data_IF_380226425245
#
_entry.id   IF_380226425245
#
_cell.length_a   1.000
_cell.length_b   1.000
_cell.length_c   1.000
_cell.angle_alpha   90.00
_cell.angle_beta   90.00
_cell.angle_gamma   90.00
#
_symmetry.space_group_name_H-M   'P 1'
#
loop_
_entity.id
_entity.type
_entity.pdbx_description
1 polymer ?
#
# COMPACT_ATOMS: atom_id res chain seq x y z
N UNK A 1 21.17 1.82 23.21
CA UNK A 1 20.65 3.42 22.57
C UNK A 1 22.33 4.01 22.30
N UNK A 2 22.30 4.80 21.37
CA UNK A 2 23.61 6.12 21.15
C UNK A 2 22.91 7.22 20.92
N UNK A 3 23.33 8.48 21.44
CA UNK A 3 22.91 9.75 21.22
C UNK A 3 24.40 10.87 21.31
N UNK A 4 23.80 11.70 20.55
CA UNK A 4 24.76 12.85 20.80
C UNK A 4 24.30 14.30 20.25
N UNK A 5 24.98 15.28 20.34
CA UNK A 5 24.79 16.37 19.51
C UNK A 5 24.63 15.95 17.82
N UNK A 6 25.74 15.53 17.65
CA UNK A 6 25.63 14.97 16.56
C UNK A 6 26.10 13.38 16.17
N UNK A 7 26.07 12.25 15.20
CA UNK A 7 26.56 10.81 15.78
C UNK A 7 26.95 10.74 14.05
N UNK A 8 28.09 10.85 13.89
CA UNK A 8 28.35 9.81 12.56
C UNK A 8 29.15 8.01 12.63
N UNK A 9 28.45 8.01 12.34
CA UNK A 9 28.97 6.21 12.22
C UNK A 9 29.16 5.47 10.67
N UNK A 10 30.34 5.04 10.38
CA UNK A 10 31.28 4.60 9.24
C UNK A 10 31.71 3.46 9.39
N UNK A 11 30.93 2.45 8.71
CA UNK A 11 31.36 0.93 8.79
C UNK A 11 31.19 0.33 7.91
N UNK A 12 31.12 -1.48 7.76
CA UNK A 12 31.12 -2.49 6.67
C UNK A 12 29.44 -2.62 6.49
N UNK A 13 28.71 -2.88 7.45
CA UNK A 13 27.33 -2.59 7.65
C UNK A 13 27.41 -2.24 9.10
N UNK A 14 25.84 -1.56 8.86
CA UNK A 14 25.55 -0.54 9.89
C UNK A 14 23.98 -1.42 10.30
N UNK A 15 24.16 -2.05 11.71
CA UNK A 15 22.63 -2.62 12.26
C UNK A 15 22.05 -1.71 12.93
N UNK A 16 20.72 -1.36 13.43
CA UNK A 16 19.98 -0.98 14.13
C UNK A 16 18.63 -1.87 14.80
N UNK A 17 19.06 -2.58 15.32
CA UNK A 17 17.73 -3.80 15.73
C UNK A 17 17.08 -3.48 16.84
N UNK A 18 15.90 -2.80 17.06
CA UNK A 18 15.21 -2.66 18.17
C UNK A 18 15.99 -2.06 18.97
N UNK A 19 16.43 -0.61 18.54
CA UNK A 19 17.67 -0.05 19.47
C UNK A 19 17.06 1.02 18.69
N UNK A 20 18.22 2.71 19.82
CA UNK A 20 17.32 3.86 19.23
C UNK A 20 18.91 4.61 18.78
N UNK A 21 19.17 5.11 17.96
CA UNK A 21 20.48 6.14 17.46
C UNK A 21 19.70 7.23 16.88
N UNK A 22 20.14 8.38 17.98
CA UNK A 22 19.40 10.12 18.15
C UNK A 22 21.07 11.09 18.20
N UNK A 23 20.72 11.85 17.40
CA UNK A 23 21.17 12.73 17.29
C UNK A 23 20.11 14.09 17.38
N UNK A 24 20.99 14.78 18.33
CA UNK A 24 20.18 16.31 18.08
C UNK A 24 20.43 17.50 17.04
N UNK A 25 21.43 17.34 16.34
CA UNK A 25 21.64 18.22 15.44
C UNK A 25 21.65 17.34 13.91
N UNK A 26 22.26 17.12 13.82
CA UNK A 26 23.24 15.50 12.61
C UNK A 26 23.03 14.09 12.81
N UNK A 27 22.79 13.25 11.94
CA UNK A 27 22.87 11.88 12.41
C UNK A 27 23.28 11.38 11.05
N UNK A 28 24.37 11.22 10.56
CA UNK A 28 25.09 10.44 9.37
C UNK A 28 25.70 9.11 9.85
N UNK A 29 25.10 8.36 8.45
CA UNK A 29 25.46 6.86 8.96
C UNK A 29 26.05 6.30 6.93
N UNK A 30 26.90 6.32 7.19
CA UNK A 30 27.62 5.75 5.76
C UNK A 30 28.29 4.25 5.96
N UNK A 31 27.99 3.38 4.70
CA UNK A 31 28.11 2.04 4.93
C UNK A 31 28.95 1.57 3.76
N UNK A 32 29.31 0.87 3.91
CA UNK A 32 30.48 0.14 2.20
C UNK A 32 29.20 -1.15 2.27
N UNK A 33 28.39 -1.87 2.89
CA UNK A 33 27.81 -2.72 2.11
C UNK A 33 25.93 -2.07 2.37
N UNK A 34 25.63 -2.29 3.98
CA UNK A 34 24.11 -2.02 4.12
C UNK A 34 23.91 -0.83 5.00
N UNK A 35 22.57 -0.51 5.81
CA UNK A 35 21.89 0.31 6.87
C UNK A 35 21.01 -0.22 6.72
N UNK A 36 20.53 -1.40 7.82
CA UNK A 36 19.73 -1.66 8.46
C UNK A 36 18.62 -1.37 9.52
N UNK A 37 17.83 -0.63 9.57
CA UNK A 37 17.11 -0.45 10.85
C UNK A 37 15.74 -1.43 10.87
N UNK A 38 15.46 -2.32 12.21
CA UNK A 38 14.56 -3.70 12.17
C UNK A 38 14.08 -3.59 13.23
N UNK A 39 12.87 -4.35 13.50
CA UNK A 39 12.45 -4.51 14.45
C UNK A 39 12.04 -4.06 15.99
N UNK A 40 11.29 -2.30 15.50
CA UNK A 40 10.57 -1.31 15.79
C UNK A 40 12.15 -0.48 16.39
N UNK A 41 13.40 -0.62 15.37
CA UNK A 41 14.27 0.11 15.54
C UNK A 41 13.92 1.63 15.36
N UNK A 42 14.99 2.48 15.90
CA UNK A 42 14.69 4.17 15.53
C UNK A 42 15.80 4.91 14.90
N UNK A 43 15.90 5.51 13.92
CA UNK A 43 17.08 6.22 13.71
C UNK A 43 16.60 8.30 13.30
N UNK A 44 16.84 8.72 14.71
CA UNK A 44 15.88 10.06 14.61
C UNK A 44 17.29 11.06 14.53
N UNK A 45 17.37 12.52 13.87
CA UNK A 45 17.42 13.37 14.02
C UNK A 45 16.86 14.74 14.07
N UNK A 46 17.29 15.80 15.08
CA UNK A 46 16.93 16.87 15.33
C UNK A 46 16.51 17.99 14.41
N UNK A 47 17.73 17.74 13.52
CA UNK A 47 18.17 18.56 12.06
C UNK A 47 18.14 17.50 10.82
N UNK A 48 19.35 17.43 10.58
CA UNK A 48 19.62 16.61 9.01
C UNK A 48 20.02 14.92 9.64
N UNK A 49 19.42 13.83 8.74
CA UNK A 49 19.61 12.97 8.66
C UNK A 49 20.08 12.05 7.43
N UNK A 50 21.04 11.66 7.41
CA UNK A 50 21.41 11.00 5.92
C UNK A 50 22.36 9.81 6.19
N UNK A 51 21.91 8.92 5.48
CA UNK A 51 22.09 7.82 5.12
C UNK A 51 22.61 7.35 3.97
N UNK A 52 23.97 6.92 3.49
CA UNK A 52 24.84 6.41 2.37
C UNK A 52 25.24 4.86 2.90
N UNK A 53 25.00 4.32 1.71
CA UNK A 53 25.20 2.95 1.19
C UNK A 53 25.70 2.75 -0.08
N UNK A 54 26.33 1.73 -0.34
CA UNK A 54 26.80 1.30 -1.33
C UNK A 54 25.87 0.04 -1.59
N UNK A 55 25.18 -0.67 -0.98
CA UNK A 55 24.12 -1.51 -1.09
C UNK A 55 22.81 -1.08 -0.36
N UNK A 56 22.13 -1.69 -0.27
CA UNK A 56 20.52 -1.47 0.39
C UNK A 56 20.71 -0.30 1.63
N UNK A 57 19.67 0.34 1.67
CA UNK A 57 19.50 0.72 3.02
C UNK A 57 17.79 0.05 3.05
N UNK A 58 17.46 -0.67 4.72
CA UNK A 58 16.19 -1.62 4.61
C UNK A 58 15.60 -0.38 5.98
N UNK A 59 14.29 0.10 6.00
CA UNK A 59 13.38 0.25 6.77
C UNK A 59 12.70 -0.47 7.29
N UNK A 60 12.78 -1.48 8.21
CA UNK A 60 11.47 -2.60 8.45
C UNK A 60 11.02 -2.55 9.60
N UNK A 61 10.03 -2.47 9.65
CA UNK A 61 9.01 -2.16 10.98
C UNK A 61 9.64 -1.33 11.89
N UNK A 62 10.22 -0.20 11.35
CA UNK A 62 10.78 0.21 11.97
C UNK A 62 10.76 2.67 11.63
N UNK A 63 11.49 2.94 12.39
CA UNK A 63 11.33 4.56 12.00
C UNK A 63 12.84 5.39 11.83
N UNK A 64 12.32 5.93 10.92
CA UNK A 64 13.55 7.19 10.42
C UNK A 64 12.85 8.36 10.14
N UNK A 65 13.34 9.34 11.30
CA UNK A 65 12.85 10.88 10.96
C UNK A 65 13.95 11.54 11.54
N UNK A 66 14.04 12.90 11.07
CA UNK A 66 14.57 14.13 10.67
C UNK A 66 13.70 15.24 10.72
N UNK A 67 14.63 16.22 10.85
CA UNK A 67 13.65 17.71 9.78
C UNK A 67 14.17 17.74 8.37
N UNK A 68 15.26 16.85 8.01
CA UNK A 68 15.54 16.26 6.52
C UNK A 68 16.25 15.19 6.64
N UNK A 69 15.53 14.37 5.47
CA UNK A 69 15.85 12.93 5.69
C UNK A 69 16.58 13.04 3.97
N UNK A 70 17.67 12.47 3.80
CA UNK A 70 18.50 11.97 2.89
C UNK A 70 18.36 10.77 2.75
N UNK A 71 18.20 9.76 1.97
CA UNK A 71 18.65 8.14 1.70
C UNK A 71 19.36 7.87 0.42
N UNK A 72 20.91 7.79 0.21
CA UNK A 72 21.19 7.28 -0.77
C UNK A 72 21.91 6.08 -0.79
N UNK A 73 21.58 5.02 -2.16
CA UNK A 73 21.66 3.50 -1.87
C UNK A 73 22.50 3.54 -3.17
N UNK A 74 23.54 3.24 -3.51
CA UNK A 74 24.66 4.15 -5.14
C UNK A 74 24.21 2.42 -5.69
N UNK A 75 24.62 1.42 -5.33
CA UNK A 75 24.21 0.09 -6.35
C UNK A 75 23.33 -0.51 -5.83
N UNK A 76 22.67 -0.12 -4.66
CA UNK A 76 21.39 -0.97 -3.81
C UNK A 76 20.06 -0.79 -3.75
N UNK A 77 18.89 -0.78 -3.37
CA UNK A 77 17.42 -0.45 -2.69
C UNK A 77 17.66 0.32 -1.73
N UNK A 78 16.29 1.10 -1.89
CA UNK A 78 16.04 1.81 -0.84
C UNK A 78 14.37 0.90 -0.57
N UNK A 79 14.64 0.02 0.83
CA UNK A 79 13.15 -0.52 1.20
C UNK A 79 12.94 -0.16 2.02
N UNK A 80 11.40 0.59 2.76
CA UNK A 80 11.09 0.60 3.42
C UNK A 80 9.12 -0.49 3.91
N UNK A 81 9.43 -1.19 4.76
CA UNK A 81 8.04 -1.97 4.55
C UNK A 81 7.92 -2.03 5.87
N UNK A 82 6.54 -2.54 5.92
CA UNK A 82 5.99 -3.02 7.49
C UNK A 82 5.72 -4.42 7.22
N UNK A 83 6.00 -5.10 8.93
CA UNK A 83 5.92 -6.57 8.78
C UNK A 83 4.45 -7.26 8.82
N UNK A 84 4.16 -8.15 8.64
CA UNK A 84 3.38 -8.99 8.89
C UNK A 84 4.06 -10.70 8.99
N UNK A 85 3.12 -10.66 9.55
CA UNK A 85 3.22 -12.42 10.26
C UNK A 85 1.89 -12.99 10.20
N UNK A 86 1.45 -14.48 9.48
CA UNK A 86 0.52 -15.01 9.06
C UNK A 86 0.55 -16.30 10.67
N UNK A 87 -0.65 -16.00 11.47
CA UNK A 87 -0.38 -17.45 11.92
C UNK A 87 -1.79 -17.89 12.24
N UNK A 88 -1.49 -19.83 12.38
CA UNK A 88 -2.53 -20.04 12.46
C UNK A 88 -2.42 -21.10 13.79
N UNK A 89 -3.74 -21.06 14.30
CA UNK A 89 -4.39 -21.78 15.28
C UNK A 89 -5.01 -22.98 15.39
N UNK A 90 -5.67 -24.03 15.38
CA UNK A 90 -6.29 -25.24 15.70
C UNK A 90 -6.18 -25.85 17.15
N UNK A 91 -7.95 -26.17 17.29
CA UNK A 91 -8.14 -26.99 18.34
C UNK A 91 -9.37 -27.87 18.12
N UNK A 92 -9.11 -28.95 19.05
CA UNK A 92 -10.16 -29.45 18.34
C UNK A 92 -10.75 -30.61 20.03
N UNK A 93 -11.94 -30.91 20.30
CA UNK A 93 -12.53 -31.77 21.14
C UNK A 93 -13.14 -32.56 20.22
N UNK A 94 -12.23 -34.03 21.01
CA UNK A 94 -13.15 -35.33 20.39
C UNK A 94 -14.07 -35.95 21.60
N UNK A 95 -14.50 -36.98 21.25
CA UNK A 95 -15.88 -37.44 21.89
C UNK A 95 -16.69 -37.75 21.34
N UNK A 96 -18.43 -38.35 21.45
CA UNK A 96 -19.49 -39.03 20.30
C UNK A 96 -19.79 -37.36 20.17
N UNK A 97 -19.57 -36.12 20.36
CA UNK A 97 -20.07 -34.96 19.87
C UNK A 97 -18.33 -34.15 19.28
N UNK A 98 -17.61 -34.59 18.29
CA UNK A 98 -16.54 -33.87 17.94
C UNK A 98 -17.24 -32.16 17.50
N UNK A 99 -15.87 -31.52 18.25
CA UNK A 99 -15.72 -30.18 18.01
C UNK A 99 -14.30 -29.89 17.41
N UNK A 100 -14.36 -28.41 16.12
CA UNK A 100 -13.12 -28.28 15.70
C UNK A 100 -13.06 -26.74 15.48
N UNK A 101 -12.12 -26.22 15.95
CA UNK A 101 -11.95 -24.54 16.06
C UNK A 101 -10.50 -24.56 14.87
N UNK A 102 -10.14 -23.60 14.19
CA UNK A 102 -9.19 -23.17 13.70
C UNK A 102 -9.76 -21.39 13.65
N UNK A 103 -8.42 -20.62 13.86
CA UNK A 103 -8.21 -19.57 13.27
C UNK A 103 -7.00 -19.26 12.97
N UNK A 104 -7.25 -17.97 12.05
CA UNK A 104 -5.91 -17.54 11.06
C UNK A 104 -6.09 -16.72 11.27
N UNK A 105 -5.08 -15.86 11.42
CA UNK A 105 -5.14 -13.89 11.19
C UNK A 105 -4.00 -13.52 11.08
N UNK A 106 -3.25 -12.53 9.87
CA UNK A 106 -2.18 -11.82 9.31
C UNK A 106 -2.18 -10.78 10.61
N UNK A 107 -1.05 -10.71 11.34
CA UNK A 107 -0.94 -9.66 12.34
C UNK A 107 0.05 -8.36 11.76
N UNK A 108 -0.11 -7.89 11.44
CA UNK A 108 0.24 -6.52 11.21
C UNK A 108 1.28 -6.11 11.95
N UNK A 109 2.62 -5.91 12.04
CA UNK A 109 3.61 -5.44 12.99
C UNK A 109 3.73 -3.92 12.69
N UNK A 110 4.93 -2.97 13.31
CA UNK A 110 5.19 -1.63 13.45
C UNK A 110 5.24 -1.19 11.65
N UNK A 111 4.88 0.02 11.91
CA UNK A 111 4.59 0.33 10.44
C UNK A 111 6.29 0.60 9.96
N UNK A 112 6.57 0.74 8.62
CA UNK A 112 7.53 1.15 8.23
C UNK A 112 7.73 2.72 8.38
N UNK A 113 8.17 3.54 8.40
CA UNK A 113 8.26 4.88 8.63
C UNK A 113 8.95 5.36 8.07
N UNK A 114 9.14 6.37 6.95
CA UNK A 114 10.30 7.32 6.70
C UNK A 114 9.73 8.36 6.86
N UNK A 115 9.78 9.67 7.82
CA UNK A 115 9.71 11.13 7.87
C UNK A 115 10.78 12.12 8.00
N UNK A 116 10.02 13.23 7.51
CA UNK A 116 11.11 14.30 7.23
C UNK A 116 9.84 15.87 7.63
N UNK A 117 10.23 16.69 8.44
CA UNK A 117 10.04 17.75 8.43
C UNK A 117 9.80 18.86 7.70
N UNK A 118 10.54 18.64 6.80
CA UNK A 118 10.97 19.83 5.56
C UNK A 118 11.07 19.26 4.29
N UNK A 119 12.17 18.49 3.99
CA UNK A 119 12.25 17.67 2.71
C UNK A 119 12.71 15.81 2.94
N UNK A 120 12.02 15.20 2.11
CA UNK A 120 12.27 14.16 2.16
C UNK A 120 13.30 13.51 0.65
N UNK A 121 14.83 12.68 0.92
CA UNK A 121 14.89 12.43 -0.53
C UNK A 121 15.19 11.00 -0.26
N UNK A 122 14.72 10.73 -1.41
CA UNK A 122 15.03 8.68 -1.50
C UNK A 122 15.87 8.18 -3.07
N UNK A 123 17.25 8.13 -3.12
CA UNK A 123 18.18 7.84 -4.43
C UNK A 123 18.61 6.43 -4.01
N UNK A 124 17.94 6.11 -4.98
CA UNK A 124 18.09 4.00 -5.23
C UNK A 124 19.00 4.15 -6.37
N UNK A 125 19.86 3.35 -6.52
CA UNK A 125 20.73 2.91 -8.11
C UNK A 125 19.74 1.84 -8.29
N UNK A 126 19.13 0.79 -7.78
CA UNK A 126 18.28 0.11 -8.30
C UNK A 126 16.99 0.67 -8.11
N UNK A 127 15.99 0.04 -6.93
CA UNK A 127 14.38 -0.03 -7.00
C UNK A 127 14.35 1.13 -5.49
N UNK A 128 13.29 1.47 -5.33
CA UNK A 128 12.43 1.77 -3.89
C UNK A 128 11.64 1.21 -3.64
N UNK A 129 11.52 0.33 -2.70
CA UNK A 129 10.49 -0.42 -2.65
C UNK A 129 9.52 0.05 -1.66
N UNK A 130 7.98 0.73 -1.55
CA UNK A 130 7.65 1.10 -0.58
C UNK A 130 6.36 -0.02 -0.16
N UNK A 131 6.47 -1.18 0.86
CA UNK A 131 5.17 -2.05 0.71
C UNK A 131 4.62 -2.10 2.54
N UNK A 132 3.66 -1.85 2.69
CA UNK A 132 2.45 -1.67 3.41
C UNK A 132 3.08 -0.37 4.53
N UNK A 133 4.07 0.79 3.87
CA UNK A 133 4.64 1.45 4.77
C UNK A 133 4.38 3.00 4.12
N UNK A 134 4.85 4.37 5.61
CA UNK A 134 4.61 5.24 5.19
C UNK A 134 5.93 6.09 4.99
N UNK A 135 5.46 7.43 3.62
CA UNK A 135 6.96 7.94 3.54
C UNK A 135 5.97 9.44 3.77
N UNK A 136 6.49 10.01 4.97
CA UNK A 136 5.69 11.83 5.20
C UNK A 136 6.87 12.42 5.09
N UNK A 137 7.02 14.04 4.67
CA UNK A 137 7.50 15.09 4.39
C UNK A 137 6.69 16.26 4.60
N UNK A 138 6.84 17.26 5.89
CA UNK A 138 6.42 18.61 5.46
C UNK A 138 6.42 19.39 4.31
N UNK A 139 7.06 19.26 3.47
CA UNK A 139 7.68 20.23 2.42
C UNK A 139 7.80 18.78 1.55
N UNK A 140 8.88 19.51 0.58
CA UNK A 140 9.30 18.70 -0.86
C UNK A 140 9.39 17.26 -1.02
N UNK A 141 8.78 16.54 -1.36
CA UNK A 141 9.76 14.79 -1.40
C UNK A 141 10.33 14.42 -2.35
N UNK A 142 11.29 14.30 -3.13
CA UNK A 142 12.28 13.00 -4.29
C UNK A 142 12.19 11.71 -3.93
N UNK A 143 11.81 11.01 -4.97
CA UNK A 143 12.20 9.83 -5.05
C UNK A 143 12.63 9.51 -6.33
N UNK A 144 13.81 8.91 -6.44
CA UNK A 144 14.49 8.99 -7.34
C UNK A 144 14.96 7.36 -7.55
N UNK A 145 15.11 6.78 -8.83
CA UNK A 145 15.28 5.22 -9.04
C UNK A 145 16.03 5.08 -10.17
N UNK A 146 16.60 4.37 -10.26
CA UNK A 146 17.29 3.42 -11.45
C UNK A 146 16.54 2.73 -12.05
N UNK A 147 16.02 1.79 -11.38
CA UNK A 147 15.27 0.93 -11.82
C UNK A 147 13.74 1.38 -11.45
N UNK A 148 12.65 0.74 -10.35
CA UNK A 148 11.37 0.89 -10.54
C UNK A 148 11.37 1.72 -8.95
N UNK A 149 9.92 2.33 -9.15
CA UNK A 149 9.60 2.57 -7.82
C UNK A 149 8.29 2.09 -7.61
N UNK A 150 8.33 0.81 -6.15
CA UNK A 150 7.43 0.33 -5.86
C UNK A 150 6.44 0.72 -4.60
N UNK A 151 5.18 1.25 -4.81
CA UNK A 151 4.25 1.41 -3.63
C UNK A 151 3.07 0.35 -3.53
N UNK A 152 3.49 -0.17 -2.78
CA UNK A 152 2.58 -1.85 -2.44
C UNK A 152 1.98 -2.02 -1.73
N UNK A 153 0.82 -2.78 -1.40
CA UNK A 153 -0.28 -3.09 -0.25
C UNK A 153 0.88 -4.10 0.55
N UNK A 154 0.37 -4.13 1.64
CA UNK A 154 0.45 -5.80 2.41
C UNK A 154 -1.16 -6.52 1.98
N UNK A 155 -0.58 -8.14 1.65
CA UNK A 155 -2.13 -8.57 1.93
C UNK A 155 -2.02 -9.21 3.59
N UNK A 156 -3.65 -8.80 3.69
CA UNK A 156 -3.57 -9.70 4.90
C UNK A 156 -5.28 -10.72 4.64
N UNK A 157 -4.67 -11.99 5.43
CA UNK A 157 -5.95 -12.70 5.72
C UNK A 157 -6.41 -12.82 7.02
N UNK A 158 -7.96 -13.36 7.52
CA UNK A 158 -8.21 -13.33 8.81
C UNK A 158 -9.34 -14.71 8.50
N UNK A 159 -9.33 -15.57 8.87
CA UNK A 159 -10.31 -16.98 8.97
C UNK A 159 -10.34 -17.58 10.02
N UNK A 160 -12.05 -17.47 10.61
CA UNK A 160 -12.20 -18.32 11.48
C UNK A 160 -12.96 -19.34 11.66
N UNK A 161 -12.83 -20.38 11.91
CA UNK A 161 -13.74 -21.94 11.14
C UNK A 161 -14.11 -22.40 12.70
N UNK A 162 -15.18 -22.60 13.16
CA UNK A 162 -15.40 -23.64 13.79
C UNK A 162 -17.08 -25.13 12.93
N UNK A 163 -16.79 -26.19 13.41
CA UNK A 163 -17.30 -27.27 13.27
C UNK A 163 -17.72 -27.98 14.17
N UNK A 164 -18.97 -28.38 14.64
CA UNK A 164 -19.25 -29.51 15.55
C UNK A 164 -20.70 -30.46 14.23
N UNK A 165 -20.82 -31.35 15.72
CA UNK A 165 -21.72 -32.71 14.40
C UNK A 165 -23.05 -32.25 13.69
N UNK A 166 -23.94 -30.72 14.14
CA UNK A 166 -24.22 -30.19 13.19
C UNK A 166 -24.40 -28.49 12.68
N UNK A 167 -23.17 -27.99 13.08
CA UNK A 167 -23.18 -26.64 12.78
C UNK A 167 -21.70 -26.90 11.85
N UNK A 168 -21.66 -25.66 11.27
CA UNK A 168 -20.51 -24.76 10.52
C UNK A 168 -20.49 -23.62 10.72
N UNK A 169 -19.90 -23.11 11.17
CA UNK A 169 -19.47 -21.47 11.03
C UNK A 169 -18.21 -21.10 10.42
N UNK A 170 -18.30 -20.87 9.58
CA UNK A 170 -16.94 -20.36 8.40
C UNK A 170 -16.87 -18.54 8.42
N UNK A 171 -15.70 -18.06 8.37
CA UNK A 171 -15.97 -16.56 8.34
C UNK A 171 -14.51 -16.09 7.84
N UNK A 172 -14.24 -16.17 6.66
CA UNK A 172 -12.93 -15.48 5.96
C UNK A 172 -12.61 -14.25 5.12
N UNK A 173 -12.14 -13.45 5.53
CA UNK A 173 -11.45 -12.59 4.90
C UNK A 173 -9.98 -11.81 4.33
N UNK A 174 -10.06 -11.54 3.20
CA UNK A 174 -8.94 -11.08 2.32
C UNK A 174 -9.31 -9.50 2.56
N UNK A 175 -7.53 -9.11 2.80
CA UNK A 175 -7.95 -7.24 2.45
C UNK A 175 -6.46 -7.01 2.42
N UNK A 176 -6.35 -5.75 2.63
CA UNK A 176 -4.58 -5.20 2.37
C UNK A 176 -4.23 -3.72 2.90
N UNK A 177 -3.64 -3.81 3.17
CA UNK A 177 -2.59 -2.87 4.20
C UNK A 177 -1.98 -1.58 3.15
N UNK A 178 -2.65 -0.63 2.76
CA UNK A 178 -1.85 0.26 1.62
C UNK A 178 -0.51 0.80 2.30
N UNK A 179 0.02 1.01 1.43
CA UNK A 179 1.22 2.07 1.35
C UNK A 179 1.09 3.64 1.62
N UNK A 180 1.37 4.53 2.23
CA UNK A 180 0.80 6.03 2.17
C UNK A 180 2.07 7.02 2.29
N UNK A 181 2.20 7.80 0.75
CA UNK A 181 3.11 8.73 0.36
C UNK A 181 3.04 9.91 0.40
N UNK A 182 2.71 10.77 1.44
CA UNK A 182 2.29 12.40 1.66
C UNK A 182 3.13 13.51 1.80
N UNK A 183 2.95 14.12 0.59
CA UNK A 183 4.45 15.36 0.96
C UNK A 183 3.23 17.17 1.17
N UNK A 184 3.64 17.42 1.95
CA UNK A 184 3.75 18.66 2.28
C UNK A 184 3.74 19.66 1.14
N UNK A 185 5.00 20.01 0.69
CA UNK A 185 5.19 20.55 -1.06
C UNK A 185 4.83 19.81 -2.43
N UNK A 186 6.04 19.90 -3.27
CA UNK A 186 5.96 19.14 -4.20
C UNK A 186 6.19 17.63 -4.38
N UNK A 187 5.61 17.14 -5.00
CA UNK A 187 6.32 15.24 -4.81
C UNK A 187 6.61 14.56 -6.22
N UNK A 188 7.92 14.48 -6.51
CA UNK A 188 8.63 14.10 -7.72
C UNK A 188 8.70 12.04 -7.06
N UNK A 189 8.42 11.57 -8.02
CA UNK A 189 9.12 9.76 -8.31
C UNK A 189 9.32 10.12 -9.72
N UNK A 190 10.41 9.51 -9.89
CA UNK A 190 11.37 9.31 -11.06
C UNK A 190 11.82 7.92 -10.95
N UNK A 191 10.97 7.12 -12.14
CA UNK A 191 11.54 5.72 -12.01
C UNK A 191 12.65 5.71 -13.38
N UNK A 192 13.51 5.39 -13.70
CA UNK A 192 14.57 5.28 -14.40
C UNK A 192 13.47 3.76 -15.53
N UNK A 193 12.90 2.94 -14.81
CA UNK A 193 11.79 1.82 -15.59
C UNK A 193 10.56 2.09 -14.83
N UNK A 194 9.93 1.65 -14.31
CA UNK A 194 8.58 1.47 -14.16
C UNK A 194 8.29 2.18 -12.95
N UNK A 195 7.02 2.82 -12.64
CA UNK A 195 6.50 3.40 -11.46
C UNK A 195 5.29 2.47 -11.00
N UNK A 196 5.20 1.36 -9.87
CA UNK A 196 3.83 0.62 -10.04
C UNK A 196 3.53 0.86 -8.26
N UNK A 197 2.22 1.22 -8.58
CA UNK A 197 1.34 1.39 -7.50
C UNK A 197 0.28 0.52 -7.24
N UNK A 198 0.09 -0.24 -5.83
CA UNK A 198 -0.59 -1.03 -5.82
C UNK A 198 -1.99 -1.09 -4.79
N UNK A 199 -3.05 -0.65 -4.84
CA UNK A 199 -4.13 -0.69 -3.39
C UNK A 199 -3.43 0.27 -2.40
N UNK A 200 -2.71 1.79 -2.47
CA UNK A 200 -1.75 2.20 -2.37
C UNK A 200 -2.36 3.52 -2.51
N UNK A 201 -1.86 4.79 -1.39
CA UNK A 201 -2.02 6.01 -2.12
C UNK A 201 -0.91 7.11 -1.51
N UNK A 202 -0.82 7.84 -2.73
CA UNK A 202 0.41 8.76 -3.06
C UNK A 202 -0.13 10.39 -3.55
N UNK A 203 0.25 11.05 -2.80
CA UNK A 203 0.02 12.32 -3.20
C UNK A 203 0.84 13.72 -2.22
N UNK A 204 -0.01 14.60 -2.94
CA UNK A 204 1.03 15.93 -2.09
C UNK A 204 -0.19 17.03 -2.14
N UNK A 205 0.36 17.99 -1.17
CA UNK A 205 -0.61 19.22 -1.29
C UNK A 205 -0.37 20.52 -2.36
N UNK A 206 1.12 20.29 -3.20
CA UNK A 206 1.11 20.78 -4.24
C UNK A 206 1.22 19.84 -5.86
N UNK A 207 2.04 19.82 -6.87
CA UNK A 207 2.25 19.20 -7.54
C UNK A 207 2.84 17.74 -6.86
N UNK A 208 1.91 16.57 -7.71
CA UNK A 208 2.15 15.66 -8.07
C UNK A 208 2.73 14.77 -8.91
N UNK A 209 4.17 14.48 -9.38
CA UNK A 209 4.80 13.95 -10.13
C UNK A 209 5.05 13.01 -10.64
N UNK A 210 4.58 11.99 -11.17
CA UNK A 210 4.69 10.25 -11.51
C UNK A 210 5.73 10.37 -13.02
N UNK A 211 7.01 9.88 -12.57
CA UNK A 211 7.78 9.58 -14.13
C UNK A 211 8.24 8.28 -14.47
N UNK A 212 8.13 7.18 -15.28
CA UNK A 212 8.91 6.28 -15.56
C UNK A 212 9.29 6.53 -17.11
N UNK A 213 10.62 5.72 -16.96
CA UNK A 213 11.22 5.89 -18.35
C UNK A 213 10.47 4.72 -19.32
N UNK A 214 9.77 3.69 -18.89
CA UNK A 214 8.74 2.88 -19.52
C UNK A 214 6.84 2.99 -19.06
N UNK A 215 6.93 2.46 -17.92
CA UNK A 215 5.16 1.89 -18.21
C UNK A 215 4.92 2.99 -16.20
N UNK A 216 4.05 3.46 -16.58
CA UNK A 216 2.91 3.59 -14.90
C UNK A 216 2.10 2.84 -14.94
N UNK A 217 2.12 2.11 -13.78
CA UNK A 217 0.88 1.12 -13.44
C UNK A 217 0.32 1.23 -11.87
N UNK A 218 -1.34 1.37 -12.24
CA UNK A 218 -1.87 1.65 -11.24
C UNK A 218 -3.22 0.89 -10.98
N UNK A 219 -3.04 -0.28 -9.74
CA UNK A 219 -3.61 -1.64 -9.96
C UNK A 219 -4.59 -1.51 -8.50
N UNK A 220 -5.17 -2.30 -8.61
CA UNK A 220 -6.35 -2.60 -7.75
C UNK A 220 -5.60 -3.65 -6.79
N UNK A 221 -6.04 -4.11 -5.27
CA UNK A 221 -5.46 -5.14 -4.70
C UNK A 221 -7.40 -6.38 -4.53
N UNK A 222 -7.36 -6.95 -4.76
CA UNK A 222 -8.73 -7.69 -4.91
C UNK A 222 -9.00 -7.95 -3.13
N UNK A 223 -9.84 -8.13 -2.51
CA UNK A 223 -10.51 -7.93 -1.44
C UNK A 223 -11.88 -8.80 -1.26
N UNK A 224 -11.67 -9.73 -0.58
CA UNK A 224 -12.98 -10.75 -0.48
C UNK A 224 -13.10 -11.04 1.07
N UNK A 225 -14.61 -11.22 1.37
CA UNK A 225 -15.55 -11.79 2.10
C UNK A 225 -16.22 -13.35 1.83
N UNK A 226 -16.26 -13.77 3.11
CA UNK A 226 -16.94 -15.05 2.93
C UNK A 226 -17.48 -15.86 4.06
N UNK A 227 -18.65 -15.32 4.57
CA UNK A 227 -19.65 -16.17 5.71
C UNK A 227 -20.37 -17.41 5.61
N UNK A 228 -19.94 -18.24 6.07
CA UNK A 228 -21.01 -19.23 5.88
C UNK A 228 -21.88 -19.78 7.47
N UNK A 229 -23.01 -20.04 7.53
CA UNK A 229 -23.19 -20.65 9.03
C UNK A 229 -24.04 -21.75 8.13
N UNK A 230 -25.09 -22.78 8.76
CA UNK A 230 -25.95 -23.63 8.74
C UNK A 230 -26.96 -23.36 7.83
N UNK A 231 -26.44 -23.82 6.71
CA UNK A 231 -27.49 -23.46 5.31
C UNK A 231 -27.85 -22.14 4.57
N UNK A 232 -26.94 -21.28 5.00
CA UNK A 232 -26.36 -19.87 4.36
C UNK A 232 -24.96 -19.17 4.32
N UNK A 233 -25.10 -18.83 2.76
CA UNK A 233 -23.36 -18.62 2.89
C UNK A 233 -23.88 -17.07 2.25
N UNK A 234 -22.73 -16.39 2.39
CA UNK A 234 -22.04 -14.86 1.71
C UNK A 234 -20.92 -14.58 1.38
N UNK A 235 -20.49 -14.38 0.43
CA UNK A 235 -19.39 -13.83 -0.22
C UNK A 235 -19.68 -12.56 -0.89
N UNK A 236 -18.29 -12.10 -1.07
CA UNK A 236 -18.51 -10.82 -1.50
C UNK A 236 -16.82 -10.58 -1.86
N UNK A 237 -17.08 -10.03 -3.50
CA UNK A 237 -15.33 -10.05 -3.91
C UNK A 237 -15.76 -8.20 -3.92
N UNK A 238 -14.18 -7.63 -3.37
CA UNK A 238 -14.23 -5.74 -3.65
C UNK A 238 -12.87 -6.20 -4.56
N UNK A 239 -12.34 -4.94 -4.34
CA UNK A 239 -10.66 -4.45 -4.51
C UNK A 239 -10.71 -2.75 -3.69
N UNK A 240 -9.67 -2.91 -3.07
CA UNK A 240 -8.58 -1.71 -2.76
C UNK A 240 -8.35 -1.17 -3.92
N UNK A 241 -8.56 0.13 -4.07
CA UNK A 241 -8.39 1.24 -5.33
C UNK A 241 -6.87 1.73 -5.11
N UNK A 242 -6.01 1.97 -5.79
CA UNK A 242 -4.95 3.10 -5.94
C UNK A 242 -5.84 3.85 -5.75
N UNK A 243 -5.11 5.42 -4.83
CA UNK A 243 -5.40 6.60 -4.80
C UNK A 243 -4.48 7.37 -5.16
N UNK A 244 -4.70 8.35 -6.25
CA UNK A 244 -3.48 9.38 -6.75
C UNK A 244 -4.39 10.54 -6.11
N UNK A 245 -3.26 11.84 -5.40
CA UNK A 245 -3.67 12.82 -5.21
C UNK A 245 -2.59 14.55 -5.31
N UNK A 246 -3.09 15.29 -5.96
CA UNK A 246 -2.29 16.52 -5.92
C UNK A 246 -3.30 17.62 -5.25
N UNK A 247 -2.55 18.86 -4.49
CA UNK A 247 -3.08 20.10 -4.42
C UNK A 247 -3.31 21.21 -5.50
N UNK A 248 -2.05 20.38 -6.16
CA UNK A 248 -2.03 21.62 -7.97
C UNK A 248 -1.96 20.49 -8.61
N UNK A 249 -1.47 20.27 -9.69
CA UNK A 249 -1.01 19.66 -10.97
C UNK A 249 -0.49 17.91 -10.38
N UNK A 250 -1.43 17.28 -10.94
CA UNK A 250 -1.38 15.49 -11.35
C UNK A 250 -0.88 15.41 -12.31
N UNK A 251 0.28 14.84 -12.68
CA UNK A 251 1.37 14.81 -13.85
C UNK A 251 1.79 13.08 -13.85
N UNK A 252 1.17 12.48 -14.88
CA UNK A 252 1.89 10.58 -15.25
C UNK A 252 2.61 11.35 -16.38
N UNK A 253 3.59 10.40 -16.44
CA UNK A 253 4.49 10.72 -17.40
C UNK A 253 5.69 9.22 -17.78
N UNK A 254 4.98 8.54 -18.71
CA UNK A 254 5.09 7.01 -19.09
C UNK A 254 6.16 7.45 -19.97
N UNK A 255 7.07 6.76 -20.46
CA UNK A 255 8.53 6.30 -21.90
C UNK A 255 7.39 5.82 -22.57
N UNK A 256 6.40 4.88 -22.28
CA UNK A 256 5.52 4.22 -22.92
C UNK A 256 4.25 3.75 -22.51
N UNK A 257 3.49 3.33 -21.87
CA UNK A 257 2.06 3.15 -21.29
C UNK A 257 2.20 3.86 -19.60
N UNK A 258 0.76 4.26 -19.86
CA UNK A 258 0.21 4.67 -18.70
C UNK A 258 -1.46 3.24 -18.40
N UNK A 259 -0.66 2.51 -17.17
CA UNK A 259 -1.92 1.29 -17.17
C UNK A 259 -3.12 1.87 -15.68
N UNK A 260 -4.47 2.08 -16.04
CA UNK A 260 -5.10 2.13 -14.80
C UNK A 260 -6.05 0.85 -14.71
N UNK A 261 -5.84 0.42 -13.38
CA UNK A 261 -7.63 -0.25 -13.36
C UNK A 261 -8.07 0.01 -11.77
N UNK A 262 -9.23 0.67 -12.42
CA UNK A 262 -9.95 1.51 -11.43
C UNK A 262 -9.81 2.27 -10.32
N UNK A 263 -8.59 2.63 -10.66
CA UNK A 263 -7.47 4.35 -9.94
C UNK A 263 -8.66 5.24 -9.52
N UNK A 264 -8.38 5.91 -8.93
CA UNK A 264 -9.23 7.41 -8.35
C UNK A 264 -7.72 8.40 -8.67
N UNK A 265 -7.52 9.48 -9.17
CA UNK A 265 -6.65 10.30 -9.28
C UNK A 265 -7.42 11.67 -9.44
N UNK A 266 -6.72 12.64 -8.43
CA UNK A 266 -7.57 13.87 -8.16
C UNK A 266 -6.67 14.65 -8.11
N UNK A 267 -6.82 16.19 -8.52
CA UNK A 267 -6.15 17.24 -8.47
C UNK A 267 -7.06 18.43 -8.15
N UNK A 268 -6.54 19.46 -7.81
CA UNK A 268 -7.15 20.30 -7.53
C UNK A 268 -6.90 21.16 -8.88
N UNK A 269 -5.97 21.20 -9.62
CA UNK A 269 -5.74 21.79 -11.13
C UNK A 269 -6.14 20.93 -12.12
N UNK A 270 -4.77 20.86 -12.61
CA UNK A 270 -5.12 19.71 -13.85
C UNK A 270 -4.81 17.55 -13.51
N UNK A 271 -5.30 17.03 -13.93
CA UNK A 271 -4.45 15.45 -14.42
C UNK A 271 -4.13 15.32 -15.30
N UNK A 272 -2.82 15.13 -15.85
CA UNK A 272 -2.16 15.52 -16.60
C UNK A 272 -1.84 13.39 -17.12
N UNK A 273 -2.39 13.03 -18.19
CA UNK A 273 -1.83 11.50 -18.74
C UNK A 273 -0.88 11.87 -20.01
N UNK A 274 0.30 11.91 -19.87
CA UNK A 274 1.38 11.13 -21.05
C UNK A 274 1.94 9.92 -21.18
N UNK A 275 1.65 9.45 -22.37
CA UNK A 275 2.33 7.76 -22.74
C UNK A 275 2.93 8.05 -23.78
N UNK A 276 4.20 7.74 -24.33
CA UNK A 276 5.32 7.55 -25.48
C UNK A 276 3.95 6.41 -26.36
N UNK A 277 2.98 5.39 -25.77
CA UNK A 277 2.16 4.42 -26.49
C UNK A 277 1.05 4.77 -26.51
N UNK A 278 0.66 4.34 -24.78
CA UNK A 278 -1.02 3.75 -24.83
C UNK A 278 -1.46 4.39 -23.13
N UNK A 279 -2.63 5.17 -23.18
CA UNK A 279 -2.97 5.40 -21.95
C UNK A 279 -4.32 4.13 -21.86
N UNK A 280 -4.25 3.29 -20.73
CA UNK A 280 -4.82 2.46 -20.54
C UNK A 280 -6.21 2.47 -19.43
N UNK A 281 -7.37 2.53 -19.53
CA UNK A 281 -8.04 3.10 -17.93
C UNK A 281 -9.16 1.61 -18.19
N UNK A 282 -8.42 0.83 -17.12
CA UNK A 282 -9.15 -0.32 -17.21
C UNK A 282 -10.47 -0.43 -16.05
N UNK A 283 -11.50 -0.91 -15.94
CA UNK A 283 -12.34 -1.41 -14.98
C UNK A 283 -12.33 -2.94 -13.93
N UNK A 284 -13.01 -2.66 -12.65
CA UNK A 284 -12.80 -3.59 -11.80
C UNK A 284 -13.55 -4.56 -11.42
N UNK A 285 -13.91 -5.25 -11.72
CA UNK A 285 -15.45 -6.24 -11.14
C UNK A 285 -15.31 -6.24 -9.92
N UNK A 286 -16.55 -6.52 -9.70
CA UNK A 286 -16.77 -6.63 -7.74
C UNK A 286 -18.17 -7.19 -7.74
N UNK A 287 -18.45 -8.49 -6.76
CA UNK A 287 -19.50 -9.31 -6.54
C UNK A 287 -20.12 -9.14 -5.32
N UNK A 288 -21.48 -9.56 -5.16
CA UNK A 288 -22.05 -9.98 -4.11
C UNK A 288 -22.88 -11.34 -4.22
N UNK A 289 -22.51 -12.45 -3.42
CA UNK A 289 -23.31 -13.49 -3.42
C UNK A 289 -23.89 -14.19 -2.59
N UNK A 290 -25.50 -14.72 -2.30
CA UNK A 290 -25.46 -14.99 -1.31
C UNK A 290 -26.72 -16.11 -1.46
N UNK A 291 -26.73 -17.57 -0.93
CA UNK A 291 -27.03 -18.31 -0.58
C UNK A 291 -28.00 -18.90 0.32
N UNK A 292 -28.70 -19.10 0.68
CA UNK A 292 -30.17 -19.75 1.84
C UNK A 292 -30.24 -21.15 1.53
N UNK A 293 -30.53 -22.00 2.58
CA UNK A 293 -31.62 -23.34 2.26
C UNK A 293 -32.51 -23.61 3.37
N UNK A 294 -32.91 -23.93 2.72
CA UNK A 294 -34.23 -24.42 4.19
C UNK A 294 -35.12 -25.42 3.61
N UNK A 295 -34.73 -26.47 4.23
CA UNK A 295 -35.02 -27.65 3.77
C UNK A 295 -34.15 -28.20 2.37
N UNK A 296 -35.43 -28.28 1.53
CA UNK A 296 -34.99 -28.99 0.34
C UNK A 296 -34.86 -27.80 -0.76
N UNK A 297 -34.79 -26.50 0.14
CA UNK A 297 -35.41 -25.44 -1.43
C UNK A 297 -33.71 -24.56 -0.94
N UNK A 298 -33.32 -24.19 -1.68
CA UNK A 298 -32.47 -24.02 -1.83
C UNK A 298 -32.22 -22.61 -2.46
N UNK A 299 -31.90 -21.33 -2.58
CA UNK A 299 -31.92 -20.24 -2.77
C UNK A 299 -30.89 -19.11 -3.02
N UNK A 300 -30.53 -18.58 -4.19
CA UNK A 300 -29.34 -18.09 -4.66
C UNK A 300 -29.21 -16.94 -5.68
N UNK A 301 -28.62 -15.69 -5.01
CA UNK A 301 -29.07 -14.42 -4.91
C UNK A 301 -27.22 -13.72 -5.59
N UNK A 302 -26.68 -13.22 -6.61
CA UNK A 302 -25.52 -13.12 -7.13
C UNK A 302 -26.43 -11.58 -8.12
N UNK A 303 -24.68 -10.73 -7.25
CA UNK A 303 -24.64 -9.37 -8.01
C UNK A 303 -23.23 -9.08 -8.42
N UNK A 304 -23.48 -8.22 -9.68
CA UNK A 304 -21.93 -7.94 -9.99
C UNK A 304 -22.17 -5.91 -10.53
N UNK A 305 -20.83 -5.71 -10.19
CA UNK A 305 -20.81 -4.41 -10.14
C UNK A 305 -19.37 -4.03 -10.66
N UNK A 306 -19.12 -3.23 -12.01
CA UNK A 306 -17.90 -2.48 -12.65
C UNK A 306 -17.61 -1.14 -12.12
N UNK A 307 -16.46 -1.13 -11.66
CA UNK A 307 -15.58 0.08 -11.55
C UNK A 307 -14.88 0.74 -12.23
N UNK A 308 -14.68 1.99 -13.02
CA UNK A 308 -13.82 2.12 -13.50
C UNK A 308 -13.04 3.41 -13.35
N UNK A 309 -11.22 3.73 -14.25
CA UNK A 309 -10.89 4.43 -13.53
C UNK A 309 -11.68 6.15 -13.64
N UNK A 310 -11.31 6.83 -12.64
CA UNK A 310 -11.76 8.43 -11.90
C UNK A 310 -10.54 9.34 -12.15
N UNK A 311 -10.74 10.51 -13.07
CA UNK A 311 -10.29 11.41 -13.00
C UNK A 311 -10.99 12.55 -12.44
N UNK A 312 -10.40 12.78 -11.29
CA UNK A 312 -11.31 14.42 -10.93
C UNK A 312 -10.41 15.63 -10.63
N UNK A 313 -10.74 16.50 -11.32
CA UNK A 313 -10.61 18.03 -10.78
C UNK A 313 -10.99 18.92 -9.89
N UNK A 314 -10.77 19.28 -8.41
CA UNK A 314 -11.70 19.93 -7.68
C UNK A 314 -12.15 20.83 -7.75
N UNK A 315 -13.17 21.52 -8.95
CA UNK A 315 -13.46 23.10 -9.33
C UNK A 315 -14.34 23.61 -8.11
N UNK A 316 -13.57 24.68 -7.79
CA UNK A 316 -14.17 25.69 -6.84
C UNK A 316 -16.33 25.40 -7.17
N UNK A 317 -16.89 25.59 -6.34
CA UNK A 317 -17.85 25.81 -6.13
C UNK A 317 -18.94 26.34 -7.55
N UNK A 318 -20.02 25.08 -8.09
CA UNK A 318 -20.89 25.62 -8.51
C UNK A 318 -22.01 23.99 -8.94
N UNK A 319 -22.99 23.89 -8.77
CA UNK A 319 -24.37 23.75 -8.35
C UNK A 319 -24.47 22.26 -9.43
N UNK A 320 -24.96 21.26 -9.50
CA UNK A 320 -25.56 19.77 -10.38
C UNK A 320 -24.61 19.50 -11.29
N UNK A 321 -24.53 18.34 -11.22
CA UNK A 321 -25.61 17.36 -11.47
C UNK A 321 -24.99 15.56 -11.29
N UNK A 322 -25.89 14.74 -10.41
CA UNK A 322 -26.02 13.56 -9.98
C UNK A 322 -25.65 12.79 -10.96
N UNK A 323 -25.09 12.22 -11.98
CA UNK A 323 -24.93 11.48 -12.82
C UNK A 323 -25.73 10.06 -11.99
N UNK A 324 -26.74 9.75 -12.12
CA UNK A 324 -27.41 8.45 -12.17
C UNK A 324 -26.87 7.30 -13.26
N UNK A 325 -25.67 6.69 -13.26
CA UNK A 325 -25.74 5.37 -14.13
C UNK A 325 -26.94 4.34 -13.85
N UNK A 326 -27.66 4.16 -14.25
CA UNK A 326 -29.08 3.34 -14.60
C UNK A 326 -28.01 2.17 -15.24
N UNK A 327 -27.24 1.30 -14.46
CA UNK A 327 -27.41 0.05 -15.56
C UNK A 327 -28.47 -1.30 -14.68
N UNK A 328 -29.24 -1.58 -15.36
CA UNK A 328 -30.05 -2.48 -15.16
C UNK A 328 -29.41 -3.76 -15.33
N UNK A 329 -29.48 -4.61 -14.32
CA UNK A 329 -28.57 -6.09 -14.30
C UNK A 329 -30.40 -6.68 -14.09
N UNK A 330 -29.97 -7.47 -15.42
CA UNK A 330 -31.10 -8.54 -15.05
C UNK A 330 -30.92 -9.42 -14.40
N UNK A 331 -31.95 -9.89 -12.85
CA UNK A 331 -31.69 -11.12 -12.20
C UNK A 331 -32.44 -11.93 -12.83
N UNK A 332 -30.99 -13.09 -13.02
CA UNK A 332 -31.38 -14.39 -13.61
C UNK A 332 -31.71 -15.66 -11.69
N UNK A 333 -32.70 -15.32 -12.34
CA UNK A 333 -33.08 -16.15 -10.81
C UNK A 333 -33.16 -17.51 -11.66
N UNK A 334 -32.57 -18.03 -11.38
CA UNK A 334 -32.07 -19.78 -11.90
C UNK A 334 -32.80 -20.61 -10.45
N UNK A 335 -34.06 -21.06 -10.51
CA UNK A 335 -34.13 -21.86 -9.78
C UNK A 335 -33.77 -23.45 -10.54
N UNK A 336 -33.43 -24.19 -9.71
CA UNK A 336 -33.02 -25.52 -10.04
C UNK A 336 -33.45 -26.40 -8.77
#
# INVERSE_FOLDING_TARGET
>A
MISGKNVSLTAGNITNSGSTLTAQNALTLDSQNSISNLNAGLLNAGGNLQLSAIGDINNIGSIISGKTVQLESLDGNIINQTLTNQWNTQGSLGGWMPQSLSLSRTEIGDIGTIQALDSLSLSAGNNIDILGAKLTSGGAMDLLAGGDINVLANTTYSADKYQSWRNVRESETHSSQGSEISAGGPLTADAGRDVNVKASQVGSQSDTTLMAGRDINLQTQEASTRQKDNGTEQRSNDATRTTLTSGGDLTLDAGRDVNSQAAAMVADNNVNLNAGRDVNLNTQQTSEYRESKEGKRQQVDESIRQQGTENRQRGQHHHSRRSRCHLECGTGAGQR
#
